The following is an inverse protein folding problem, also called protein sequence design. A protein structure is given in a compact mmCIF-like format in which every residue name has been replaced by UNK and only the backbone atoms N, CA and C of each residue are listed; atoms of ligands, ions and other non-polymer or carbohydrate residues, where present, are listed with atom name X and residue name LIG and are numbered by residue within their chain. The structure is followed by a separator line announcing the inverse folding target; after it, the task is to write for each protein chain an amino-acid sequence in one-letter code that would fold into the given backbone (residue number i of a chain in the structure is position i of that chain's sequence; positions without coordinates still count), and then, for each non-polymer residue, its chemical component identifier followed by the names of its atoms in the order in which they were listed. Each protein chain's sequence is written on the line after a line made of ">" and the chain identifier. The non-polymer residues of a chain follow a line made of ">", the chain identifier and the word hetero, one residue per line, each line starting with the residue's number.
data_IF_509583530872
#
_entry.id   IF_509583530872
#
_cell.length_a   1.000
_cell.length_b   1.000
_cell.length_c   1.000
_cell.angle_alpha   90.00
_cell.angle_beta   90.00
_cell.angle_gamma   90.00
#
_symmetry.space_group_name_H-M   'P 1'
#
loop_
_entity.id
_entity.type
_entity.pdbx_description
1 polymer ?
#
# COMPACT_ATOMS: atom_id res chain seq x y z
N UNK A 1 12.65 37.28 12.54
CA UNK A 1 13.53 36.22 11.57
C UNK A 1 13.52 34.72 12.39
N UNK A 2 13.71 34.16 13.50
CA UNK A 2 13.72 32.70 13.76
C UNK A 2 11.97 32.16 13.71
N UNK A 3 11.30 32.81 13.52
CA UNK A 3 9.71 32.34 13.21
C UNK A 3 9.47 32.49 11.40
N UNK A 4 9.91 33.23 11.33
CA UNK A 4 9.79 33.46 9.17
C UNK A 4 11.06 32.35 8.93
N UNK A 5 11.96 32.02 9.06
CA UNK A 5 12.65 31.27 8.37
C UNK A 5 12.19 29.53 8.94
N UNK A 6 11.87 29.53 9.83
CA UNK A 6 10.90 28.49 10.36
C UNK A 6 9.57 28.25 9.59
N UNK A 7 8.80 28.93 8.88
CA UNK A 7 7.48 29.15 8.08
C UNK A 7 8.57 29.05 6.54
N UNK A 8 9.18 29.52 6.81
CA UNK A 8 10.21 29.48 4.95
C UNK A 8 10.35 27.94 4.72
N UNK A 9 10.82 27.34 5.79
CA UNK A 9 11.43 25.92 5.90
C UNK A 9 10.29 24.91 5.85
N UNK A 10 9.13 25.17 7.09
CA UNK A 10 7.98 24.42 6.48
C UNK A 10 7.20 24.46 5.56
N UNK A 11 7.24 25.76 4.52
CA UNK A 11 6.39 25.86 3.51
C UNK A 11 7.11 25.36 2.07
N UNK A 12 8.07 25.34 2.11
CA UNK A 12 8.68 24.56 0.76
C UNK A 12 9.53 23.17 1.50
N UNK A 13 9.51 22.50 2.76
CA UNK A 13 9.16 21.24 3.17
C UNK A 13 8.08 20.66 2.77
N UNK A 14 6.43 21.36 2.74
CA UNK A 14 5.28 20.71 2.51
C UNK A 14 5.00 20.83 0.92
N UNK A 15 5.54 21.96 0.23
CA UNK A 15 5.76 21.68 -1.28
C UNK A 15 6.37 20.91 -1.45
N UNK A 16 7.38 20.63 -1.06
CA UNK A 16 8.34 19.65 -1.92
C UNK A 16 7.61 17.90 -1.08
N UNK A 17 7.57 17.47 -0.46
CA UNK A 17 6.68 16.61 0.44
C UNK A 17 5.01 16.15 -0.60
N UNK A 18 4.57 17.15 -0.88
CA UNK A 18 3.54 17.17 -1.92
C UNK A 18 3.69 16.98 -3.52
N UNK A 19 5.21 16.95 -3.68
CA UNK A 19 5.74 16.41 -5.27
C UNK A 19 5.99 17.95 -5.85
N UNK A 20 5.99 19.00 -5.24
CA UNK A 20 6.31 20.40 -6.24
C UNK A 20 8.20 19.76 -6.33
N UNK A 21 8.58 20.36 -7.61
CA UNK A 21 9.69 20.23 -8.34
C UNK A 21 10.78 21.27 -6.86
N UNK A 22 11.80 21.23 -6.77
CA UNK A 22 12.42 22.39 -6.25
C UNK A 22 12.92 23.60 -7.54
N UNK A 23 13.02 23.46 -8.82
CA UNK A 23 13.52 24.07 -9.57
C UNK A 23 11.66 24.91 -9.61
N UNK A 24 10.84 23.87 -9.77
CA UNK A 24 9.40 24.97 -9.73
C UNK A 24 8.99 25.97 -8.94
N UNK A 25 9.63 25.53 -7.61
CA UNK A 25 9.42 26.65 -6.45
C UNK A 25 10.17 27.38 -6.74
N UNK A 26 11.65 27.68 -7.29
CA UNK A 26 12.67 28.24 -7.28
C UNK A 26 12.18 29.23 -8.70
N UNK A 27 11.89 28.86 -9.14
CA UNK A 27 11.28 29.51 -10.19
C UNK A 27 9.89 31.05 -10.13
N UNK A 28 8.92 29.70 -9.27
CA UNK A 28 8.07 30.89 -8.91
C UNK A 28 8.19 31.98 -7.77
N UNK A 29 9.24 31.48 -6.94
CA UNK A 29 9.80 32.61 -5.74
C UNK A 29 11.06 33.73 -6.62
N UNK A 30 11.05 33.47 -7.92
CA UNK A 30 12.23 34.28 -8.84
C UNK A 30 13.50 34.03 -7.66
N UNK A 31 14.05 33.07 -7.50
CA UNK A 31 15.10 32.40 -7.41
C UNK A 31 15.89 31.48 -8.19
N UNK A 32 17.32 31.65 -8.13
CA UNK A 32 17.89 30.56 -8.46
C UNK A 32 17.76 29.08 -7.74
N UNK A 33 17.30 27.74 -8.76
CA UNK A 33 17.10 26.54 -7.97
C UNK A 33 18.68 26.11 -7.18
N UNK A 34 20.01 26.43 -7.70
CA UNK A 34 20.96 26.52 -6.66
C UNK A 34 20.57 27.18 -5.24
N UNK A 35 20.39 28.30 -5.18
CA UNK A 35 20.77 29.19 -3.90
C UNK A 35 18.93 28.58 -3.57
N UNK A 36 17.80 28.38 -3.83
CA UNK A 36 16.60 27.61 -3.06
C UNK A 36 17.42 26.58 -2.83
N UNK A 37 18.32 25.14 -3.40
CA UNK A 37 18.42 23.65 -2.64
C UNK A 37 19.43 24.60 -1.37
N UNK A 38 20.29 25.32 -1.53
CA UNK A 38 21.58 25.62 -0.41
C UNK A 38 20.75 26.30 0.95
N UNK A 39 20.22 27.02 0.38
CA UNK A 39 19.02 27.62 1.63
C UNK A 39 18.20 26.54 2.11
N UNK A 40 17.23 25.54 1.75
CA UNK A 40 16.84 24.73 2.10
C UNK A 40 17.36 23.29 3.02
N UNK A 41 18.91 23.05 2.39
CA UNK A 41 19.66 21.40 2.61
C UNK A 41 20.78 21.86 3.55
N UNK A 42 20.94 23.42 3.89
CA UNK A 42 22.20 23.65 4.91
C UNK A 42 22.21 24.97 5.26
N UNK A 43 21.37 25.79 4.58
CA UNK A 43 21.71 27.26 5.74
C UNK A 43 20.90 26.66 6.76
N UNK A 44 19.41 26.77 6.12
CA UNK A 44 18.05 26.61 7.87
C UNK A 44 18.47 25.59 8.38
N UNK A 45 18.92 24.31 8.26
CA UNK A 45 19.34 23.47 9.09
C UNK A 45 20.23 23.71 9.91
N UNK A 46 21.38 24.48 9.23
CA UNK A 46 22.32 24.89 10.03
C UNK A 46 22.33 26.11 10.78
N UNK A 47 20.99 26.81 10.65
CA UNK A 47 20.89 27.69 11.40
C UNK A 47 20.01 27.55 12.70
N UNK A 48 18.91 26.51 12.30
CA UNK A 48 18.31 26.28 13.38
C UNK A 48 19.03 25.53 14.76
N UNK A 49 20.24 24.76 14.08
CA UNK A 49 20.69 23.93 14.74
C UNK A 49 21.72 24.85 15.96
N UNK A 50 22.73 25.93 15.29
CA UNK A 50 23.11 26.75 15.84
C UNK A 50 22.72 27.97 16.77
N UNK A 51 21.51 28.26 16.40
CA UNK A 51 20.14 29.26 17.16
C UNK A 51 19.61 28.67 18.39
N UNK A 52 20.09 27.19 18.53
CA UNK A 52 19.78 26.88 20.26
C UNK A 52 20.88 27.41 20.93
N UNK A 53 21.95 27.48 20.53
CA UNK A 53 22.84 28.03 21.39
C UNK A 53 23.76 28.89 21.44
N UNK A 54 23.62 30.26 20.50
CA UNK A 54 24.12 31.50 20.18
C UNK A 54 23.01 32.24 19.66
N UNK A 55 23.70 33.73 19.61
CA UNK A 55 22.44 34.69 19.14
C UNK A 55 21.93 34.34 17.49
N UNK A 56 21.55 34.71 16.99
CA UNK A 56 20.62 34.64 16.19
C UNK A 56 20.84 34.85 14.84
N UNK A 57 21.51 36.35 14.82
CA UNK A 57 22.53 36.90 13.91
C UNK A 57 23.95 36.34 13.50
N UNK A 58 24.82 35.59 14.66
CA UNK A 58 25.63 34.24 14.49
C UNK A 58 25.94 33.38 13.99
N UNK A 59 24.38 32.99 14.74
CA UNK A 59 24.11 31.63 13.57
C UNK A 59 23.76 30.94 12.45
N UNK A 60 22.91 32.83 11.71
CA UNK A 60 22.88 33.21 10.66
C UNK A 60 24.36 32.98 9.66
N UNK A 61 25.07 33.93 10.42
CA UNK A 61 26.71 34.44 9.04
C UNK A 61 27.08 33.03 9.48
N UNK A 62 27.55 31.81 10.31
CA UNK A 62 27.74 31.05 10.42
C UNK A 62 27.51 30.23 9.89
N UNK A 63 25.91 29.59 9.43
CA UNK A 63 25.36 29.06 8.42
C UNK A 63 25.63 29.50 6.95
N UNK A 64 25.72 30.57 6.92
CA UNK A 64 25.29 31.02 5.56
C UNK A 64 27.33 30.75 5.31
N UNK A 65 27.91 30.81 6.20
CA UNK A 65 29.42 30.36 5.88
C UNK A 65 29.99 29.10 5.25
N UNK A 66 28.94 28.39 5.22
CA UNK A 66 28.89 26.51 4.68
C UNK A 66 28.12 26.77 3.31
N UNK A 67 28.05 27.96 2.65
CA UNK A 67 27.73 28.03 1.06
C UNK A 67 27.85 29.19 0.25
N UNK A 68 28.68 29.97 -0.63
CA UNK A 68 29.07 30.81 -1.29
C UNK A 68 27.88 30.81 -2.47
N UNK A 69 26.68 30.84 -2.26
CA UNK A 69 25.99 30.82 -3.75
C UNK A 69 24.52 31.97 -2.69
N UNK A 70 24.14 31.43 -1.23
CA UNK A 70 23.11 32.80 -0.50
C UNK A 70 23.86 33.48 0.21
N UNK A 71 23.64 35.24 -0.20
CA UNK A 71 23.72 36.21 0.05
C UNK A 71 22.46 36.41 1.50
N UNK A 72 23.70 37.11 2.87
CA UNK A 72 22.65 37.62 3.82
C UNK A 72 21.80 38.59 3.73
N UNK A 73 22.36 39.88 2.63
CA UNK A 73 21.40 40.94 2.45
C UNK A 73 20.12 40.12 1.28
N UNK A 74 20.49 39.73 0.39
CA UNK A 74 18.89 39.19 -0.22
C UNK A 74 18.32 39.02 -0.03
N UNK A 75 18.68 37.54 1.01
CA UNK A 75 18.07 36.75 2.03
C UNK A 75 16.72 37.77 2.59
N UNK A 76 17.43 38.67 3.71
CA UNK A 76 16.69 39.27 4.30
C UNK A 76 15.48 40.15 3.93
N UNK A 77 16.26 40.63 3.05
CA UNK A 77 15.22 42.03 2.17
C UNK A 77 14.24 40.83 1.63
N UNK A 78 14.71 40.09 0.90
CA UNK A 78 13.41 39.18 0.05
C UNK A 78 12.34 38.32 0.85
N UNK A 79 12.34 37.91 2.84
CA UNK A 79 12.33 36.88 2.99
C UNK A 79 10.48 37.67 3.02
N UNK A 80 10.20 38.49 3.38
CA UNK A 80 8.46 38.54 3.34
C UNK A 80 8.07 38.28 2.11
N UNK A 81 8.52 38.86 1.04
CA UNK A 81 8.04 38.59 -0.44
C UNK A 81 8.38 37.00 -0.54
N UNK A 82 9.52 36.63 0.07
CA UNK A 82 9.44 35.01 -0.73
C UNK A 82 8.32 34.06 -0.16
N UNK A 83 7.97 34.30 1.48
CA UNK A 83 7.28 34.15 2.20
C UNK A 83 5.48 33.88 1.05
N UNK A 84 5.16 35.14 1.46
CA UNK A 84 4.03 35.77 0.53
C UNK A 84 3.47 35.05 -1.01
N UNK A 85 4.93 34.83 -1.82
CA UNK A 85 4.69 34.19 -2.81
C UNK A 85 4.88 32.58 -2.66
N UNK A 86 5.35 32.15 -1.54
CA UNK A 86 5.07 30.64 -1.11
C UNK A 86 3.90 30.44 -0.62
N UNK A 87 3.36 31.26 -0.04
CA UNK A 87 1.96 31.14 0.34
C UNK A 87 0.65 30.64 -0.98
N UNK A 88 0.60 31.56 -2.05
CA UNK A 88 0.16 31.43 -3.01
C UNK A 88 0.35 30.45 -3.66
N UNK A 89 1.53 29.53 -3.53
CA UNK A 89 2.08 28.57 -4.35
C UNK A 89 1.28 27.33 -3.95
N UNK A 90 0.27 26.65 -4.56
CA UNK A 90 0.07 25.27 -3.73
C UNK A 90 0.56 24.60 -4.89
N UNK A 91 0.86 23.31 -3.88
CA UNK A 91 1.37 22.06 -4.71
C UNK A 91 0.39 21.87 -6.32
N UNK A 92 0.64 21.74 -7.07
CA UNK A 92 -0.21 21.42 -8.42
C UNK A 92 -0.53 20.36 -7.49
N UNK A 93 -2.01 19.98 -7.48
CA UNK A 93 -2.55 18.90 -6.84
C UNK A 93 -1.77 17.45 -7.36
N UNK A 94 -1.45 16.85 -6.08
CA UNK A 94 -0.72 15.64 -6.41
C UNK A 94 -1.57 14.93 -7.72
N UNK A 95 -1.39 14.97 -9.05
CA UNK A 95 -2.14 14.72 -10.29
C UNK A 95 -2.77 13.24 -9.49
N UNK A 96 -3.99 13.48 -9.00
CA UNK A 96 -4.51 12.06 -8.09
C UNK A 96 -5.41 11.70 -9.31
N UNK A 97 -4.88 10.98 -10.51
CA UNK A 97 -5.21 10.32 -11.50
C UNK A 97 -6.32 11.03 -12.15
N UNK A 98 -5.43 12.11 -12.30
CA UNK A 98 -6.81 13.52 -13.05
C UNK A 98 -6.90 12.98 -14.08
N UNK A 99 -7.44 12.06 -15.08
CA UNK A 99 -7.27 11.56 -16.77
C UNK A 99 -7.46 10.08 -16.26
N UNK A 100 -7.32 9.53 -15.45
CA UNK A 100 -8.10 7.44 -15.64
C UNK A 100 -9.17 7.52 -15.33
N UNK A 101 -10.20 7.30 -15.75
CA UNK A 101 -11.91 7.79 -15.07
C UNK A 101 -12.03 6.28 -14.15
N UNK A 102 -10.99 5.01 -14.77
CA UNK A 102 -11.10 3.90 -13.50
C UNK A 102 -10.86 4.29 -12.16
N UNK A 103 -9.78 5.24 -12.05
CA UNK A 103 -9.20 5.07 -10.96
C UNK A 103 -9.55 5.92 -10.44
N UNK A 104 -10.48 6.84 -10.66
CA UNK A 104 -11.06 7.84 -10.43
C UNK A 104 -12.48 7.39 -9.59
N UNK A 105 -13.45 6.70 -10.29
CA UNK A 105 -14.22 5.88 -9.91
C UNK A 105 -13.44 4.56 -8.72
N UNK A 106 -12.67 4.24 -8.60
CA UNK A 106 -11.65 3.63 -7.33
C UNK A 106 -11.79 4.03 -6.44
N UNK A 107 -11.27 5.45 -6.60
CA UNK A 107 -10.81 6.43 -5.44
C UNK A 107 -12.00 6.55 -4.80
N UNK A 108 -13.83 7.16 -5.50
CA UNK A 108 -14.64 6.93 -5.14
C UNK A 108 -15.35 5.35 -4.26
N UNK A 109 -15.23 4.77 -4.69
CA UNK A 109 -15.66 3.06 -4.20
C UNK A 109 -14.70 3.16 -3.58
N UNK A 110 -13.39 3.33 -3.01
CA UNK A 110 -12.36 3.47 -1.46
C UNK A 110 -13.39 3.61 -0.72
N UNK A 111 -13.47 5.14 -0.66
CA UNK A 111 -13.95 5.97 0.28
C UNK A 111 -15.31 5.48 0.98
N UNK A 112 -16.04 5.01 -0.52
CA UNK A 112 -17.37 4.99 0.20
C UNK A 112 -17.44 3.31 0.98
N UNK A 113 -16.25 2.59 0.90
CA UNK A 113 -16.50 0.89 0.91
C UNK A 113 -16.51 1.31 2.58
N UNK A 114 -15.10 1.93 2.73
CA UNK A 114 -14.82 2.41 4.27
C UNK A 114 -15.86 2.94 5.11
N UNK A 115 -16.87 3.62 4.85
CA UNK A 115 -18.12 3.96 5.33
C UNK A 115 -18.97 2.64 5.31
N UNK A 116 -19.30 1.61 4.47
CA UNK A 116 -20.43 0.87 4.54
C UNK A 116 -19.77 -0.48 5.22
N UNK A 117 -18.58 -0.57 5.67
CA UNK A 117 -18.17 -1.95 5.92
C UNK A 117 -17.22 -2.34 6.81
N UNK A 118 -17.60 -1.93 8.25
CA UNK A 118 -16.99 -2.25 9.36
C UNK A 118 -17.33 -3.29 9.90
N UNK A 119 -18.71 -4.13 9.62
CA UNK A 119 -18.98 -5.50 10.32
C UNK A 119 -17.96 -6.27 10.00
N UNK A 120 -16.79 -6.30 9.01
CA UNK A 120 -16.35 -7.34 8.83
C UNK A 120 -14.68 -6.60 8.91
N UNK A 121 -14.30 -5.83 9.92
CA UNK A 121 -12.89 -5.46 10.15
C UNK A 121 -12.88 -6.83 11.20
N UNK A 122 -11.39 -6.96 11.39
CA UNK A 122 -10.85 -7.82 12.48
C UNK A 122 -9.80 -8.70 11.94
N UNK A 123 -9.40 -9.78 12.61
CA UNK A 123 -8.66 -10.45 12.43
C UNK A 123 -8.89 -11.69 12.15
N UNK A 124 -8.11 -12.56 11.13
CA UNK A 124 -9.11 -13.43 9.84
C UNK A 124 -7.78 -14.64 10.27
N UNK A 125 -8.29 -15.81 10.05
CA UNK A 125 -7.34 -16.98 9.57
C UNK A 125 -7.63 -17.71 8.59
N UNK A 126 -6.87 -17.56 7.33
CA UNK A 126 -7.26 -17.91 5.95
C UNK A 126 -6.54 -19.86 6.05
N UNK A 127 -7.32 -20.22 5.12
CA UNK A 127 -7.61 -21.34 4.96
C UNK A 127 -7.73 -21.83 3.44
N UNK A 128 -6.58 -22.71 2.75
CA UNK A 128 -6.85 -23.01 1.18
C UNK A 128 -5.83 -23.85 0.69
N UNK A 129 -5.86 -24.23 -0.39
CA UNK A 129 -4.53 -25.47 -0.59
C UNK A 129 -3.41 -24.86 -0.90
N UNK A 130 -2.38 -25.88 -0.15
CA UNK A 130 -0.89 -25.39 -1.12
C UNK A 130 -0.57 -25.94 -2.43
N UNK A 131 0.26 -24.34 -2.70
CA UNK A 131 0.86 -24.73 -4.00
C UNK A 131 1.94 -25.90 -4.74
N UNK A 132 2.69 -26.01 -3.74
CA UNK A 132 3.45 -26.71 -3.53
C UNK A 132 3.37 -28.69 -2.98
N UNK A 133 2.35 -28.81 -2.45
CA UNK A 133 2.14 -29.92 -1.59
C UNK A 133 0.16 -29.86 -0.83
N UNK A 134 0.40 -31.12 -0.92
CA UNK A 134 -0.98 -31.50 0.01
C UNK A 134 -1.37 -31.81 1.28
N UNK A 135 -1.04 -30.13 1.75
CA UNK A 135 -1.31 -29.55 2.98
C UNK A 135 -2.05 -28.60 2.98
N UNK A 136 -2.39 -27.92 4.18
CA UNK A 136 -3.55 -26.78 4.37
C UNK A 136 -2.60 -25.68 4.61
N UNK A 137 -3.06 -24.65 3.70
CA UNK A 137 -1.78 -23.62 4.08
C UNK A 137 -3.22 -22.60 5.08
N UNK A 138 -2.18 -22.18 6.24
CA UNK A 138 -3.13 -20.96 7.24
C UNK A 138 -2.51 -19.59 7.08
N UNK A 139 -3.14 -18.76 6.79
CA UNK A 139 -2.42 -17.69 6.61
C UNK A 139 -3.08 -16.47 7.04
N UNK A 140 -2.74 -15.68 8.40
CA UNK A 140 -3.50 -14.55 9.05
C UNK A 140 -3.51 -13.47 8.04
N UNK A 141 -4.83 -13.26 8.11
CA UNK A 141 -5.46 -11.74 7.33
C UNK A 141 -5.62 -10.39 8.60
N UNK A 142 -5.67 -9.34 8.36
CA UNK A 142 -6.22 -7.97 8.91
C UNK A 142 -7.08 -7.38 7.68
N UNK A 143 -8.99 -6.88 8.43
CA UNK A 143 -9.02 -6.41 7.61
C UNK A 143 -9.34 -5.04 8.78
N UNK A 144 -8.98 -3.82 8.60
CA UNK A 144 -9.00 -2.36 8.80
C UNK A 144 -9.27 -1.53 8.06
N UNK A 145 -9.77 -0.19 9.05
CA UNK A 145 -9.57 0.84 8.30
C UNK A 145 -8.11 1.39 8.35
N UNK A 146 -7.57 2.31 7.25
CA UNK A 146 -6.52 3.07 7.46
C UNK A 146 -6.75 4.01 8.20
N UNK A 147 -5.27 4.69 8.81
CA UNK A 147 -5.43 5.42 9.87
C UNK A 147 -6.09 6.82 9.49
N UNK A 148 -5.93 7.26 8.54
CA UNK A 148 -7.10 8.55 8.12
C UNK A 148 -8.53 8.20 8.10
N UNK A 149 -8.65 6.58 7.65
CA UNK A 149 -9.84 5.89 8.05
C UNK A 149 -10.79 6.56 6.44
N UNK A 150 -10.09 6.62 5.10
CA UNK A 150 -10.29 6.79 3.66
C UNK A 150 -10.76 5.85 3.29
N UNK A 151 -10.03 4.91 3.26
CA UNK A 151 -9.95 3.40 2.97
C UNK A 151 -10.00 2.48 3.65
N UNK A 152 -10.35 1.19 3.05
CA UNK A 152 -10.31 -0.36 3.77
C UNK A 152 -8.96 -0.88 3.59
N UNK A 153 -7.51 -0.89 4.63
CA UNK A 153 -6.88 -1.74 4.66
C UNK A 153 -6.57 -3.21 4.82
N UNK A 154 -6.09 -4.15 4.01
CA UNK A 154 -5.94 -5.32 4.11
C UNK A 154 -4.43 -5.54 4.05
N UNK A 155 -4.38 -6.47 5.20
CA UNK A 155 -2.73 -7.16 5.37
C UNK A 155 -3.16 -9.13 5.82
N UNK A 156 -2.02 -9.31 4.97
CA UNK A 156 -1.68 -10.81 4.93
C UNK A 156 -0.43 -10.92 5.31
N UNK A 157 -0.42 -11.98 6.22
CA UNK A 157 0.86 -12.66 6.32
C UNK A 157 1.25 -14.20 6.05
N UNK A 158 1.74 -14.20 4.87
CA UNK A 158 2.52 -15.54 4.20
C UNK A 158 2.78 -15.87 5.29
N UNK A 159 2.51 -17.71 4.09
CA UNK A 159 3.24 -18.56 5.17
C UNK A 159 4.85 -18.84 5.51
N UNK A 160 5.32 -17.32 5.18
CA UNK A 160 6.60 -17.96 5.14
C UNK A 160 7.43 -16.48 6.25
N UNK A 161 6.25 -15.31 7.07
CA UNK A 161 6.57 -14.95 7.53
C UNK A 161 6.80 -13.23 6.74
N UNK A 162 6.06 -13.14 5.62
CA UNK A 162 5.85 -11.66 4.98
C UNK A 162 4.64 -11.36 4.82
N UNK A 163 5.12 -9.96 5.26
CA UNK A 163 3.56 -9.04 5.29
C UNK A 163 3.06 -8.77 4.02
N UNK A 164 2.27 -8.72 3.97
CA UNK A 164 1.66 -7.94 2.16
C UNK A 164 0.55 -7.52 2.64
N UNK A 165 0.66 -5.70 2.15
CA UNK A 165 -0.56 -4.92 2.77
C UNK A 165 -1.13 -4.34 1.29
N UNK A 166 -2.25 -4.16 1.41
CA UNK A 166 -3.39 -3.69 0.24
C UNK A 166 -4.55 -3.23 0.62
N UNK A 167 -5.56 -3.21 -0.27
CA UNK A 167 -6.62 -2.14 -0.02
C UNK A 167 -7.94 -3.04 -0.34
N UNK A 168 -9.03 -2.87 -0.29
CA UNK A 168 -10.27 -3.40 0.43
C UNK A 168 -11.35 -2.90 -0.63
N UNK A 169 -12.61 -3.05 -1.69
CA UNK A 169 -13.11 -2.25 -1.98
C UNK A 169 -14.74 -3.06 -1.88
N UNK A 170 -15.64 -2.84 -1.74
CA UNK A 170 -17.15 -3.32 -1.18
C UNK A 170 -17.70 -2.43 -2.96
N UNK A 171 -17.69 -3.32 -3.96
CA UNK A 171 -18.56 -1.92 -4.78
C UNK A 171 -19.96 -2.61 -4.80
N UNK A 172 -20.40 -3.89 -3.93
CA UNK A 172 -22.01 -4.35 -3.53
C UNK A 172 -21.90 -4.86 -2.12
N UNK A 173 -22.94 -5.09 -1.96
CA UNK A 173 -22.88 -5.26 -0.18
C UNK A 173 -22.90 -6.76 0.05
N UNK A 174 -23.00 -7.54 -0.84
CA UNK A 174 -22.46 -9.07 -1.09
C UNK A 174 -20.98 -9.24 -1.01
N UNK A 175 -20.37 -7.97 -1.69
CA UNK A 175 -19.15 -8.96 -2.68
C UNK A 175 -18.06 -7.94 -1.39
N UNK A 176 -16.85 -8.08 -1.14
CA UNK A 176 -15.68 -7.33 -1.01
C UNK A 176 -14.17 -8.52 -1.67
N UNK A 177 -13.72 -7.41 -2.50
CA UNK A 177 -12.55 -7.58 -3.09
C UNK A 177 -11.34 -7.09 -2.31
N UNK A 178 -9.61 -7.74 -1.70
CA UNK A 178 -9.20 -7.36 -1.09
C UNK A 178 -8.15 -7.81 -2.59
N UNK A 179 -7.37 -6.81 -2.76
CA UNK A 179 -6.31 -6.68 -3.71
C UNK A 179 -4.81 -6.22 -3.12
N UNK A 180 -3.90 -7.02 -3.34
CA UNK A 180 -2.67 -6.36 -3.06
C UNK A 180 -1.56 -6.85 -4.01
N UNK A 181 -0.08 -6.70 -3.62
CA UNK A 181 0.92 -7.15 -4.33
C UNK A 181 1.31 -8.38 -3.79
N UNK A 182 1.93 -9.14 -4.60
CA UNK A 182 2.92 -10.21 -4.06
C UNK A 182 4.45 -10.12 -3.35
N UNK A 183 4.81 -8.47 -4.58
CA UNK A 183 5.71 -8.36 -4.18
C UNK A 183 5.61 -7.02 -3.55
N UNK A 184 6.52 -6.40 -2.82
CA UNK A 184 6.12 -5.31 -2.27
C UNK A 184 7.09 -4.29 -3.18
N UNK A 185 8.00 -4.54 -4.00
CA UNK A 185 8.86 -3.30 -4.95
C UNK A 185 8.12 -4.18 -6.44
N UNK A 186 8.20 -3.12 -7.29
CA UNK A 186 7.58 -3.63 -8.48
C UNK A 186 8.72 -4.54 -9.54
N UNK A 187 8.00 -5.78 -10.09
CA UNK A 187 7.10 -5.45 -10.98
C UNK A 187 5.55 -5.68 -9.95
N UNK A 188 4.58 -5.00 -10.18
CA UNK A 188 3.36 -5.24 -9.41
C UNK A 188 2.46 -6.88 -10.07
N UNK A 189 2.73 -7.34 -8.86
CA UNK A 189 2.18 -8.89 -8.73
C UNK A 189 0.93 -8.81 -8.43
N UNK A 190 -0.25 -8.95 -9.02
CA UNK A 190 -1.62 -8.44 -8.52
C UNK A 190 -2.18 -9.63 -8.19
N UNK A 191 -2.29 -9.60 -6.70
CA UNK A 191 -3.38 -10.43 -6.57
C UNK A 191 -4.84 -10.08 -5.75
N UNK A 192 -5.51 -11.03 -6.24
CA UNK A 192 -7.57 -10.38 -5.65
C UNK A 192 -7.51 -11.77 -5.08
N UNK A 193 -8.34 -11.33 -3.79
CA UNK A 193 -9.06 -12.36 -2.98
C UNK A 193 -10.49 -11.12 -3.14
N UNK A 194 -11.13 -12.66 -4.01
CA UNK A 194 -12.82 -12.08 -4.04
C UNK A 194 -13.75 -12.67 -2.40
N UNK A 195 -14.25 -11.96 -2.10
CA UNK A 195 -14.88 -12.66 -0.04
C UNK A 195 -16.82 -12.29 -0.28
N UNK A 196 -17.10 -13.48 -0.31
CA UNK A 196 -18.39 -13.24 -0.22
C UNK A 196 -18.72 -12.69 1.12
N UNK A 197 -19.73 -10.94 1.13
CA UNK A 197 -20.00 -10.77 2.59
C UNK A 197 -21.49 -11.83 3.07
N UNK A 198 -21.40 -12.65 4.03
CA UNK A 198 -22.72 -13.02 4.12
C UNK A 198 -24.06 -11.44 4.57
N UNK A 199 -24.93 -11.85 4.66
CA UNK A 199 -25.98 -11.08 5.06
C UNK A 199 -26.67 -11.07 7.15
N UNK A 200 -25.80 -11.69 7.27
CA UNK A 200 -25.39 -12.35 8.89
C UNK A 200 -24.77 -10.68 9.74
N UNK A 201 -25.10 -10.43 11.20
CA UNK A 201 -24.84 -9.46 12.12
C UNK A 201 -23.39 -10.16 12.13
N UNK A 202 -22.09 -9.85 12.37
CA UNK A 202 -20.26 -10.11 12.23
C UNK A 202 -20.45 -11.76 12.18
N UNK A 203 -20.55 -12.13 10.81
CA UNK A 203 -19.94 -13.02 10.20
C UNK A 203 -18.61 -13.48 10.27
N UNK A 204 -18.60 -15.02 11.45
CA UNK A 204 -17.53 -16.09 11.76
C UNK A 204 -16.55 -16.70 10.44
N UNK A 205 -17.30 -16.37 9.81
CA UNK A 205 -16.66 -17.19 8.12
C UNK A 205 -16.93 -16.05 7.15
N UNK A 206 -16.13 -15.58 5.90
CA UNK A 206 -15.69 -15.05 4.41
C UNK A 206 -15.40 -16.19 3.87
N UNK A 207 -16.19 -16.40 2.54
CA UNK A 207 -15.96 -17.14 1.40
C UNK A 207 -15.40 -16.80 0.69
N UNK A 208 -15.11 -17.40 -0.45
CA UNK A 208 -14.09 -17.04 -1.62
C UNK A 208 -13.24 -18.05 -2.35
N UNK A 209 -12.70 -16.68 -3.37
CA UNK A 209 -11.70 -17.29 -4.81
C UNK A 209 -10.65 -16.14 -4.44
N UNK A 210 -9.32 -16.74 -4.04
CA UNK A 210 -8.21 -16.20 -4.72
C UNK A 210 -7.63 -16.38 -5.67
N UNK A 211 -7.42 -14.93 -6.61
CA UNK A 211 -6.78 -15.17 -7.67
C UNK A 211 -5.40 -14.96 -7.65
N UNK A 212 -4.08 -15.26 -8.31
CA UNK A 212 -3.13 -14.87 -8.15
C UNK A 212 -1.98 -16.16 -9.50
N UNK A 213 -0.88 -16.14 -9.07
CA UNK A 213 0.11 -16.67 -9.72
C UNK A 213 0.49 -17.72 -8.83
N UNK A 214 0.71 -19.15 -9.14
CA UNK A 214 1.37 -20.18 -8.56
C UNK A 214 3.16 -20.65 -8.94
N UNK A 215 4.14 -21.30 -7.97
CA UNK A 215 5.14 -20.94 -8.27
C UNK A 215 6.03 -20.88 -9.94
N UNK A 216 5.24 -22.15 -10.85
CA UNK A 216 5.56 -21.60 -11.96
C UNK A 216 5.15 -19.82 -12.71
N UNK A 217 4.61 -19.38 -12.36
CA UNK A 217 4.08 -17.99 -12.49
C UNK A 217 2.64 -18.46 -13.33
N UNK A 218 1.90 -19.66 -13.75
CA UNK A 218 0.35 -19.76 -14.23
C UNK A 218 -0.45 -19.04 -13.21
N UNK A 219 -1.37 -18.67 -13.97
CA UNK A 219 -2.80 -17.82 -13.60
C UNK A 219 -3.35 -19.31 -12.82
N UNK A 220 -3.70 -18.83 -11.38
CA UNK A 220 -4.47 -19.71 -10.75
C UNK A 220 -5.99 -19.15 -10.20
N UNK A 221 -6.71 -19.87 -9.99
CA UNK A 221 -8.15 -19.03 -9.22
C UNK A 221 -8.31 -20.28 -7.59
N UNK A 222 -8.27 -20.30 -6.88
CA UNK A 222 -8.24 -21.14 -5.80
C UNK A 222 -9.79 -20.98 -4.78
N UNK A 223 -10.61 -21.75 -4.46
CA UNK A 223 -11.13 -21.82 -2.85
C UNK A 223 -10.24 -20.89 -2.19
N UNK A 224 -11.22 -20.20 -1.11
CA UNK A 224 -10.42 -19.95 0.24
C UNK A 224 -11.53 -19.34 0.99
N UNK A 225 -11.18 -19.53 2.09
CA UNK A 225 -12.21 -19.79 3.57
C UNK A 225 -11.10 -18.94 4.93
N UNK A 226 -12.28 -17.55 4.92
CA UNK A 226 -11.60 -16.77 6.37
C UNK A 226 -12.13 -16.56 7.33
N UNK A 227 -11.55 -17.17 8.44
CA UNK A 227 -12.48 -17.34 9.85
C UNK A 227 -12.05 -16.59 10.88
N UNK A 228 -13.04 -15.82 11.06
CA UNK A 228 -12.98 -14.56 11.99
C UNK A 228 -12.02 -15.02 13.53
N UNK A 229 -11.14 -14.63 14.15
CA UNK A 229 -10.75 -15.11 15.31
C UNK A 229 -10.83 -14.04 15.95
N UNK A 230 -11.19 -12.63 15.71
CA UNK A 230 -11.58 -11.47 16.76
C UNK A 230 -11.95 -10.28 15.67
N UNK A 231 -12.47 -9.68 16.86
CA UNK A 231 -13.23 -7.83 16.55
C UNK A 231 -12.05 -7.09 16.23
N UNK A 232 -10.82 -7.38 16.69
CA UNK A 232 -9.23 -6.83 17.00
C UNK A 232 -8.69 -6.20 15.60
N UNK A 233 -8.53 -4.90 15.54
CA UNK A 233 -7.62 -4.66 14.72
C UNK A 233 -6.42 -4.23 14.82
N UNK A 234 -5.61 -4.46 15.82
CA UNK A 234 -4.34 -4.17 16.22
C UNK A 234 -3.21 -4.92 15.44
N UNK A 235 -2.53 -4.45 14.98
CA UNK A 235 -1.52 -4.79 13.71
C UNK A 235 -0.23 -5.18 14.82
N UNK A 236 0.09 -5.32 15.99
CA UNK A 236 1.11 -6.34 16.68
C UNK A 236 0.31 -7.62 17.11
N UNK A 237 -0.78 -7.83 17.22
CA UNK A 237 -1.62 -8.92 17.56
C UNK A 237 -1.94 -9.62 16.12
N UNK A 238 -1.84 -8.66 15.09
CA UNK A 238 -1.77 -9.58 13.78
C UNK A 238 -0.40 -10.37 13.31
N UNK A 239 0.85 -9.78 13.85
CA UNK A 239 1.72 -10.24 13.27
C UNK A 239 2.16 -11.06 14.45
N UNK A 240 1.72 -11.40 15.07
CA UNK A 240 2.01 -13.01 16.23
C UNK A 240 0.87 -13.23 15.98
N UNK A 241 -0.15 -13.42 14.66
CA UNK A 241 -0.55 -14.66 15.03
C UNK A 241 -0.24 -15.96 14.13
N UNK A 242 -0.34 -17.34 14.01
CA UNK A 242 0.33 -18.15 13.64
C UNK A 242 -0.17 -18.56 11.82
N UNK A 243 1.21 -18.86 11.44
CA UNK A 243 0.75 -18.59 9.89
C UNK A 243 1.68 -20.39 9.75
N UNK A 244 1.68 -21.26 8.37
CA UNK A 244 2.75 -22.20 7.85
C UNK A 244 1.58 -22.98 7.17
N UNK A 245 1.77 -24.06 6.89
CA UNK A 245 1.78 -25.16 6.75
C UNK A 245 1.24 -26.46 7.33
N UNK A 246 -0.07 -26.58 7.31
CA UNK A 246 -0.42 -27.84 8.27
C UNK A 246 -0.91 -29.44 7.32
N UNK A 247 -0.14 -30.43 7.72
CA UNK A 247 -0.24 -31.43 7.37
C UNK A 247 -1.50 -32.27 7.65
N UNK A 248 -1.79 -33.31 6.53
CA UNK A 248 -2.91 -33.65 6.71
C UNK A 248 -3.18 -34.56 8.11
N UNK A 249 -2.53 -35.14 8.79
CA UNK A 249 -2.28 -36.12 10.14
C UNK A 249 -2.13 -35.14 10.91
N UNK A 250 -2.19 -33.87 11.09
CA UNK A 250 -2.55 -32.94 11.98
C UNK A 250 -3.29 -31.84 12.08
N UNK A 251 -4.40 -32.67 11.35
CA UNK A 251 -5.44 -31.53 11.26
C UNK A 251 -6.50 -31.73 12.12
N UNK A 252 -7.09 -30.56 12.89
CA UNK A 252 -8.40 -31.03 13.95
C UNK A 252 -9.52 -30.95 12.83
N UNK A 253 -10.37 -31.65 13.96
CA UNK A 253 -11.83 -31.27 13.23
C UNK A 253 -12.46 -30.22 12.24
N UNK A 254 -12.32 -29.22 12.56
CA UNK A 254 -12.83 -28.28 12.31
C UNK A 254 -11.56 -28.07 10.68
N UNK A 255 -10.30 -28.03 11.34
CA UNK A 255 -9.15 -28.15 9.95
C UNK A 255 -9.51 -29.00 8.31
N UNK A 256 -10.06 -30.19 9.00
CA UNK A 256 -10.58 -31.20 8.18
C UNK A 256 -12.01 -30.67 7.50
N UNK A 257 -12.64 -30.25 8.08
CA UNK A 257 -13.76 -29.54 6.99
C UNK A 257 -12.96 -27.84 6.19
N UNK A 258 -12.08 -27.40 6.57
CA UNK A 258 -12.12 -26.80 5.71
C UNK A 258 -10.83 -26.86 4.78
N UNK A 259 -10.36 -28.01 4.71
CA UNK A 259 -9.77 -28.75 3.68
C UNK A 259 -10.56 -28.77 2.89
N UNK A 260 -11.66 -29.57 3.36
CA UNK A 260 -12.45 -30.52 2.76
C UNK A 260 -13.35 -29.52 1.52
N UNK A 261 -13.52 -27.92 2.05
CA UNK A 261 -13.81 -26.96 1.12
C UNK A 261 -13.19 -26.76 0.15
N UNK A 262 -11.73 -26.70 0.51
CA UNK A 262 -10.81 -25.65 -0.65
C UNK A 262 -9.84 -26.26 -0.70
N UNK A 263 -9.59 -28.21 -0.53
CA UNK A 263 -8.43 -28.85 -1.60
C UNK A 263 -9.46 -29.95 -1.71
N UNK A 264 -10.26 -29.93 -2.58
CA UNK A 264 -10.41 -30.92 -3.38
C UNK A 264 -10.78 -30.73 -4.63
N UNK A 265 -10.63 -31.96 -6.05
CA UNK A 265 -10.62 -31.94 -7.03
C UNK A 265 -11.47 -31.12 -7.44
N UNK A 266 -11.11 -29.85 -8.31
CA UNK A 266 -12.26 -28.76 -8.40
C UNK A 266 -12.15 -27.58 -7.81
N UNK A 267 -11.47 -27.57 -6.64
CA UNK A 267 -11.33 -26.35 -6.39
C UNK A 267 -10.89 -25.11 -6.37
N UNK A 268 -10.22 -25.74 -7.75
CA UNK A 268 -8.87 -24.56 -8.33
C UNK A 268 -9.33 -24.82 -9.83
N UNK A 269 -9.01 -23.51 -10.81
CA UNK A 269 -8.74 -23.54 -12.17
C UNK A 269 -7.25 -22.79 -12.53
N UNK A 270 -6.36 -23.30 -13.17
CA UNK A 270 -5.09 -23.25 -13.79
C UNK A 270 -5.46 -22.97 -14.82
N UNK A 271 -4.30 -22.41 -15.73
CA UNK A 271 -4.07 -21.90 -17.13
C UNK A 271 -2.46 -22.36 -17.01
N UNK A 272 -1.97 -22.93 -18.05
CA UNK A 272 -0.42 -23.09 -18.19
C UNK A 272 -0.06 -23.14 -19.68
N UNK A 273 1.53 -22.48 -19.84
CA UNK A 273 2.11 -22.10 -20.90
C UNK A 273 2.53 -23.43 -21.57
N UNK A 274 1.86 -24.25 -22.95
CA UNK A 274 1.97 -24.57 -23.83
C UNK A 274 3.32 -24.74 -23.94
N UNK A 275 4.41 -25.78 -24.02
CA UNK A 275 5.72 -25.43 -25.50
C UNK A 275 5.44 -25.75 -26.41
N UNK A 276 5.72 -24.86 -27.14
CA UNK A 276 5.93 -24.52 -28.53
C UNK A 276 4.84 -24.25 -29.11
N UNK A 277 4.05 -23.22 -28.59
CA UNK A 277 2.61 -22.40 -29.16
C UNK A 277 2.99 -22.74 -30.99
N UNK A 278 1.60 -23.64 -31.31
CA UNK A 278 1.16 -23.42 -32.53
C UNK A 278 0.19 -22.03 -32.68
N UNK A 279 -0.73 -21.85 -31.46
CA UNK A 279 -1.62 -21.00 -31.49
C UNK A 279 -2.81 -21.54 -32.34
N UNK A 280 -3.26 -22.43 -32.38
CA UNK A 280 -4.04 -23.49 -32.77
C UNK A 280 -5.04 -24.24 -31.98
N UNK A 281 -6.58 -25.43 -32.40
CA UNK A 281 -6.53 -26.15 -31.12
C UNK A 281 -6.15 -27.13 -30.79
N UNK A 282 -4.94 -27.82 -31.82
CA UNK A 282 -3.88 -29.06 -30.87
C UNK A 282 -3.39 -28.24 -29.51
N UNK A 283 -3.14 -26.89 -29.10
CA UNK A 283 -2.52 -26.20 -27.86
C UNK A 283 -3.33 -26.52 -26.97
N UNK A 284 -4.64 -26.09 -26.84
CA UNK A 284 -5.91 -26.13 -26.24
C UNK A 284 -6.06 -27.87 -25.51
N UNK A 285 -5.95 -28.57 -26.73
CA UNK A 285 -5.83 -30.08 -26.08
C UNK A 285 -4.74 -30.33 -25.22
N UNK A 286 -3.50 -29.88 -26.42
CA UNK A 286 -2.16 -30.16 -25.32
C UNK A 286 -2.23 -29.69 -23.53
N UNK A 287 -2.92 -28.35 -23.56
CA UNK A 287 -3.14 -27.93 -22.28
C UNK A 287 -4.09 -28.60 -21.16
N UNK A 288 -4.98 -29.31 -21.78
CA UNK A 288 -6.11 -30.11 -21.05
C UNK A 288 -5.14 -30.96 -20.39
N UNK A 289 -4.59 -31.90 -21.70
CA UNK A 289 -3.75 -32.87 -20.99
C UNK A 289 -2.51 -32.53 -19.97
N UNK A 290 -1.99 -31.60 -20.23
CA UNK A 290 -1.05 -30.98 -18.98
C UNK A 290 -1.25 -30.74 -17.50
N UNK A 291 -3.26 -30.10 -18.17
CA UNK A 291 -3.68 -29.57 -16.41
C UNK A 291 -4.07 -30.85 -15.86
N UNK A 292 -4.65 -31.86 -16.62
CA UNK A 292 -4.80 -33.55 -16.05
C UNK A 292 -3.37 -34.48 -14.90
N UNK A 293 -2.06 -33.97 -15.43
CA UNK A 293 -1.09 -34.28 -14.81
C UNK A 293 -0.70 -33.95 -13.56
#
# INVERSE_FOLDING_TARGET
>A
MMNDFSELYKRIEYLRNNGTKMKEIADWVGMAPSVLSSLYTTVLPAYFESAKTMPQEEALDQALSLVNNVSKRKLLSGLENTLNRLDELEPAALHTQKGIPFIESLNEELSLSARKTTNICGLYTSYSLSSSSDCLKCEPYIITLSDNKDHIRIGRLNAYDEVQWGIGVNGDPQNFYCMFSENPVPPLTLVTVYLQIPMFKNPRQLRGLYLGLDYNRNPVARRIVLIKESESTDIEEFLAMKNGLIAKEDFTPEQQSYYDYTCQTGDYIKMCTVPSLRMDESDLIKEKKMLAL
#
